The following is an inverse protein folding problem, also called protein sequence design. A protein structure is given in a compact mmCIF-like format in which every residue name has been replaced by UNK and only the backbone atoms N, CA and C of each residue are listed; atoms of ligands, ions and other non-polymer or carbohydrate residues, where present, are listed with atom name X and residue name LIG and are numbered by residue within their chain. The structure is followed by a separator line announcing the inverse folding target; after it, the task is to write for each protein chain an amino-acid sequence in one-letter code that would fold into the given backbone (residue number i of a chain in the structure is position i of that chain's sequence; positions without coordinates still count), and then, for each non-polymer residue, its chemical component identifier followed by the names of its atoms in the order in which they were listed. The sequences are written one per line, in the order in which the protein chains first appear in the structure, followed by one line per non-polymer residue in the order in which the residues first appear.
data_IF_236512622787
#
_entry.id   IF_236512622787
#
_cell.length_a   1.000
_cell.length_b   1.000
_cell.length_c   1.000
_cell.angle_alpha   90.00
_cell.angle_beta   90.00
_cell.angle_gamma   90.00
#
_symmetry.space_group_name_H-M   'P 1'
#
loop_
_entity.id
_entity.type
_entity.pdbx_description
1 polymer ?
#
# COMPACT_ATOMS: atom_id res chain seq x y z
N UNK A 1 12.29 -10.89 -1.52
CA UNK A 1 11.55 -11.07 0.05
C UNK A 1 10.40 -11.75 0.25
N UNK A 2 10.05 -12.08 1.46
CA UNK A 2 9.18 -12.98 2.22
C UNK A 2 8.11 -12.72 2.10
N UNK A 3 7.62 -11.31 2.23
CA UNK A 3 6.41 -10.35 2.02
C UNK A 3 5.91 -10.45 1.57
N UNK A 4 6.54 -10.16 -0.11
CA UNK A 4 6.16 -9.50 -1.56
C UNK A 4 4.70 -10.53 -1.60
N UNK A 5 3.78 -9.90 -2.15
CA UNK A 5 2.83 -9.91 -2.61
C UNK A 5 1.46 -10.88 -1.29
N UNK A 6 1.98 -10.56 -0.21
CA UNK A 6 1.29 -10.92 0.79
C UNK A 6 0.17 -9.77 1.26
N UNK A 7 -0.76 -10.23 2.54
CA UNK A 7 -1.65 -8.78 2.59
C UNK A 7 -1.47 -9.10 4.18
N UNK A 8 -1.65 -7.48 5.01
CA UNK A 8 -1.45 -7.50 6.41
C UNK A 8 -2.46 -7.04 6.90
N UNK A 9 -3.56 -7.50 7.56
CA UNK A 9 -4.60 -6.75 8.16
C UNK A 9 -4.66 -6.51 9.21
N UNK A 10 -5.03 -5.04 10.35
CA UNK A 10 -5.04 -4.55 11.03
C UNK A 10 -6.30 -4.45 11.60
N UNK A 11 -7.17 -5.26 12.28
CA UNK A 11 -8.29 -4.76 13.12
C UNK A 11 -8.34 -3.49 14.16
N UNK A 12 -9.00 -2.87 14.17
CA UNK A 12 -9.09 -2.32 15.23
C UNK A 12 -11.16 -2.04 15.80
N UNK A 13 -11.49 -1.51 16.79
CA UNK A 13 -12.94 -1.71 17.10
C UNK A 13 -13.14 -0.22 17.12
N UNK A 14 -14.46 0.89 16.61
CA UNK A 14 -14.99 1.96 17.28
C UNK A 14 -15.56 2.10 18.44
N UNK A 15 -15.84 2.40 19.48
CA UNK A 15 -17.14 1.78 20.43
C UNK A 15 -18.44 2.64 20.06
N UNK A 16 -18.23 3.51 19.28
CA UNK A 16 -19.03 4.59 18.57
C UNK A 16 -19.28 5.00 17.53
N UNK A 17 -20.23 5.82 17.15
CA UNK A 17 -19.76 6.35 15.84
C UNK A 17 -19.00 7.48 15.83
N UNK A 18 -18.31 7.69 14.70
CA UNK A 18 -17.46 9.01 14.07
C UNK A 18 -17.62 10.06 13.44
N UNK A 19 -17.18 11.43 13.23
CA UNK A 19 -17.90 12.31 12.08
C UNK A 19 -16.28 12.12 10.97
N UNK A 20 -15.23 11.25 11.82
CA UNK A 20 -14.24 11.60 10.54
C UNK A 20 -13.03 10.26 10.59
N UNK A 21 -12.40 9.62 9.75
CA UNK A 21 -11.31 9.34 10.40
C UNK A 21 -10.39 9.32 9.34
N UNK A 22 -9.11 8.99 9.81
CA UNK A 22 -7.67 9.85 9.78
C UNK A 22 -6.92 8.56 9.70
N UNK A 23 -6.18 8.50 8.65
CA UNK A 23 -5.08 7.20 8.52
C UNK A 23 -3.98 7.78 8.35
N UNK A 24 -2.83 7.63 8.31
CA UNK A 24 -1.25 7.73 8.17
C UNK A 24 -1.05 6.60 7.68
N UNK A 25 -0.57 6.23 6.66
CA UNK A 25 0.26 5.16 6.18
C UNK A 25 1.81 5.83 5.63
N UNK A 26 2.64 4.98 6.16
CA UNK A 26 4.18 5.14 5.88
C UNK A 26 5.23 4.08 5.91
N UNK A 27 5.52 3.86 4.71
CA UNK A 27 7.48 3.09 4.77
C UNK A 27 8.42 3.20 3.80
N UNK A 28 9.22 3.03 4.13
CA UNK A 28 10.92 3.46 3.92
C UNK A 28 11.50 1.79 3.68
N UNK A 29 12.46 1.54 2.76
CA UNK A 29 12.81 2.83 1.73
C UNK A 29 11.81 2.17 0.39
N UNK A 30 11.31 3.55 -0.15
CA UNK A 30 10.51 3.43 -1.65
C UNK A 30 11.26 2.75 -2.74
N UNK A 31 12.75 3.07 -2.46
CA UNK A 31 13.66 2.70 -4.00
C UNK A 31 14.48 1.24 -3.40
N UNK A 32 14.90 0.74 -4.38
CA UNK A 32 16.28 0.23 -4.06
C UNK A 32 17.52 0.14 -5.23
N UNK A 33 18.25 1.03 -4.16
CA UNK A 33 19.24 2.37 -4.72
C UNK A 33 20.36 1.07 -5.21
N UNK A 34 20.50 -0.01 -4.56
CA UNK A 34 21.48 -1.20 -5.10
C UNK A 34 21.03 -1.52 -6.41
N UNK A 35 22.28 -0.85 -7.19
CA UNK A 35 22.27 -1.12 -8.45
C UNK A 35 22.14 -2.22 -9.29
N UNK A 36 23.22 -3.24 -8.51
CA UNK A 36 23.30 -4.41 -8.34
C UNK A 36 22.39 -5.61 -8.01
N UNK A 37 22.03 -4.88 -7.10
CA UNK A 37 20.75 -6.24 -6.18
C UNK A 37 20.08 -5.85 -7.77
N UNK A 38 19.50 -4.85 -7.46
CA UNK A 38 18.25 -4.75 -8.44
C UNK A 38 18.42 -5.48 -9.96
N UNK A 39 19.73 -5.15 -10.43
CA UNK A 39 19.94 -6.26 -11.80
C UNK A 39 19.63 -7.33 -11.64
N UNK A 40 20.48 -8.21 -10.61
CA UNK A 40 20.16 -9.23 -9.59
C UNK A 40 18.66 -9.78 -10.01
N UNK A 41 18.13 -9.23 -9.27
CA UNK A 41 16.58 -9.31 -9.06
C UNK A 41 15.60 -9.25 -10.37
N UNK A 42 16.25 -8.69 -11.02
CA UNK A 42 15.33 -8.67 -12.50
C UNK A 42 15.92 -9.18 -13.58
N UNK A 43 17.03 -10.14 -13.47
CA UNK A 43 17.69 -11.11 -14.29
C UNK A 43 16.55 -12.42 -13.67
N UNK A 44 16.72 -12.64 -12.16
CA UNK A 44 16.19 -13.64 -11.98
C UNK A 44 14.26 -14.33 -11.97
N UNK A 45 13.81 -12.45 -11.57
CA UNK A 45 12.58 -12.72 -12.45
C UNK A 45 12.46 -12.80 -13.96
N UNK A 46 13.35 -12.48 -14.65
CA UNK A 46 13.73 -13.04 -16.60
C UNK A 46 13.69 -14.25 -16.47
N UNK A 47 14.48 -15.22 -15.74
CA UNK A 47 14.71 -16.11 -16.06
C UNK A 47 13.64 -17.42 -15.54
N UNK A 48 12.79 -16.74 -14.50
CA UNK A 48 11.59 -17.51 -13.96
C UNK A 48 10.60 -17.64 -14.62
N UNK A 49 10.31 -16.22 -15.05
CA UNK A 49 8.59 -15.74 -15.95
C UNK A 49 8.90 -15.99 -17.03
N UNK A 50 10.15 -15.42 -17.83
CA UNK A 50 10.33 -15.81 -19.30
C UNK A 50 10.68 -16.71 -20.08
N UNK A 51 10.05 -16.80 -21.00
CA UNK A 51 10.52 -18.22 -22.33
C UNK A 51 11.48 -18.08 -22.39
N UNK A 52 12.37 -18.99 -22.49
CA UNK A 52 13.61 -19.06 -22.86
C UNK A 52 13.70 -18.35 -24.28
N UNK A 53 13.39 -17.84 -25.12
CA UNK A 53 13.61 -17.17 -26.72
C UNK A 53 13.79 -15.71 -26.81
N UNK A 54 12.76 -15.12 -25.10
CA UNK A 54 12.98 -14.04 -25.28
C UNK A 54 13.58 -13.34 -24.00
N UNK A 55 14.06 -14.26 -23.12
CA UNK A 55 15.53 -14.17 -22.22
C UNK A 55 16.32 -13.29 -22.63
N UNK A 56 17.14 -13.26 -23.47
CA UNK A 56 18.07 -12.42 -23.84
C UNK A 56 17.51 -11.31 -24.16
N UNK A 57 16.91 -10.77 -24.92
CA UNK A 57 16.08 -9.38 -25.41
C UNK A 57 15.31 -8.93 -24.05
N UNK A 58 15.03 -9.59 -23.00
CA UNK A 58 14.32 -8.82 -22.14
C UNK A 58 15.60 -8.73 -21.02
N UNK A 59 16.64 -9.34 -21.12
CA UNK A 59 18.17 -8.94 -20.21
C UNK A 59 18.60 -7.68 -20.67
N UNK A 60 18.63 -7.53 -22.16
CA UNK A 60 18.86 -6.51 -22.68
C UNK A 60 18.46 -4.78 -22.02
N UNK A 61 17.33 -5.06 -22.21
CA UNK A 61 16.04 -4.30 -21.61
C UNK A 61 15.82 -3.96 -20.09
N UNK A 62 16.67 -4.79 -19.06
CA UNK A 62 17.15 -4.93 -18.03
C UNK A 62 16.98 -3.65 -17.18
N UNK A 63 17.86 -2.79 -18.17
CA UNK A 63 18.26 -1.32 -17.38
C UNK A 63 16.58 -0.37 -17.16
N UNK A 64 15.71 -1.15 -18.36
CA UNK A 64 14.48 0.21 -18.50
C UNK A 64 13.88 -0.09 -17.20
N UNK A 65 13.95 -0.97 -16.14
CA UNK A 65 12.82 -1.42 -15.16
C UNK A 65 13.91 -0.88 -13.68
N UNK A 66 14.89 -0.08 -13.76
CA UNK A 66 15.86 0.43 -12.58
C UNK A 66 15.54 1.87 -12.86
N UNK A 67 14.84 2.11 -11.36
CA UNK A 67 15.17 1.66 -9.90
C UNK A 67 13.76 0.99 -10.03
N UNK A 68 14.62 -0.27 -9.08
CA UNK A 68 12.85 -0.81 -8.53
C UNK A 68 12.41 -0.26 -7.51
N UNK A 69 11.39 -0.48 -6.97
CA UNK A 69 10.65 -0.19 -6.05
C UNK A 69 10.01 -0.78 -5.23
N UNK A 70 9.55 -0.75 -3.92
CA UNK A 70 8.61 -1.26 -3.30
C UNK A 70 7.19 -0.48 -3.65
N UNK A 71 6.09 -1.24 -3.21
CA UNK A 71 4.94 -1.13 -3.64
C UNK A 71 4.15 -1.61 -2.48
N UNK A 72 3.12 -0.57 -1.77
CA UNK A 72 2.22 -1.29 -0.93
C UNK A 72 1.55 -0.41 -1.09
N UNK A 73 0.02 -0.81 -0.97
CA UNK A 73 -1.16 -0.39 -1.17
C UNK A 73 -2.45 -0.57 0.36
N UNK A 74 -3.51 0.68 0.60
CA UNK A 74 -4.30 0.37 1.71
C UNK A 74 -5.19 0.28 0.91
N UNK A 75 -5.90 -0.74 1.75
CA UNK A 75 -7.38 -0.52 1.09
C UNK A 75 -7.89 -0.65 3.36
N UNK A 76 -9.37 -0.45 3.44
CA UNK A 76 -10.20 0.13 4.04
C UNK A 76 -11.71 -0.52 4.17
N UNK A 77 -11.63 -1.66 5.32
CA UNK A 77 -13.41 -1.88 5.28
C UNK A 77 -13.60 -1.65 6.79
N UNK A 78 -14.83 -1.40 6.89
CA UNK A 78 -16.09 -0.84 7.55
C UNK A 78 -16.53 -2.46 8.43
N UNK A 79 -16.93 -2.04 9.52
CA UNK A 79 -18.18 -3.11 9.78
C UNK A 79 -18.97 -3.78 9.56
N UNK A 80 -19.32 -2.92 8.19
CA UNK A 80 -20.48 -3.60 7.08
C UNK A 80 -20.28 -3.59 5.78
N UNK A 81 -19.08 -3.18 5.11
CA UNK A 81 -18.83 -3.32 3.49
C UNK A 81 -17.57 -2.44 3.45
N UNK A 82 -16.92 -2.87 1.91
CA UNK A 82 -15.74 -2.73 1.86
C UNK A 82 -16.12 -0.73 1.75
N UNK A 83 -14.47 -0.22 2.17
CA UNK A 83 -14.56 1.63 1.89
C UNK A 83 -13.52 1.63 0.83
N UNK A 84 -13.10 1.49 -0.14
CA UNK A 84 -12.39 1.63 -0.97
C UNK A 84 -10.53 1.17 -1.22
N UNK A 85 -9.96 1.06 -1.49
CA UNK A 85 -8.55 1.41 -1.93
C UNK A 85 -7.74 2.25 -2.62
N UNK A 86 -6.64 2.45 -1.63
CA UNK A 86 -5.69 3.67 -2.52
C UNK A 86 -4.89 2.48 -3.07
N UNK A 87 -4.35 2.97 -4.60
CA UNK A 87 -3.41 2.53 -5.69
C UNK A 87 -2.12 3.72 -5.40
N UNK A 88 -2.18 4.35 -4.66
CA UNK A 88 -1.13 5.32 -4.52
C UNK A 88 0.15 4.73 -4.33
N UNK A 89 1.23 5.30 -5.09
CA UNK A 89 2.78 4.51 -4.80
C UNK A 89 3.53 5.61 -3.87
N UNK A 90 3.02 6.61 -3.40
CA UNK A 90 3.53 7.36 -2.34
C UNK A 90 4.32 6.65 -1.05
N UNK A 91 5.60 6.84 -0.80
CA UNK A 91 6.01 6.17 0.54
C UNK A 91 5.41 6.25 2.05
N UNK A 92 4.14 7.97 2.00
CA UNK A 92 3.98 8.69 2.86
C UNK A 92 2.81 8.64 1.88
N UNK A 93 1.29 8.45 3.03
CA UNK A 93 0.06 8.84 2.76
C UNK A 93 -1.04 9.06 3.75
N UNK A 94 -1.41 10.27 3.73
CA UNK A 94 -2.31 10.54 4.27
C UNK A 94 -3.90 10.21 3.87
N UNK A 95 -4.72 9.39 4.44
CA UNK A 95 -6.20 9.46 3.96
C UNK A 95 -6.95 9.75 4.99
N UNK A 96 -8.33 10.13 4.57
CA UNK A 96 -9.27 10.79 5.10
C UNK A 96 -10.54 9.83 4.64
N UNK A 97 -11.40 9.88 5.65
CA UNK A 97 -12.94 9.13 5.21
C UNK A 97 -13.89 10.04 6.53
N UNK A 98 -14.86 10.66 6.13
CA UNK A 98 -16.45 10.87 6.79
C UNK A 98 -17.04 10.96 5.78
N UNK A 99 -18.44 11.45 6.12
CA UNK A 99 -20.15 11.39 5.09
C UNK A 99 -19.66 12.30 3.90
N UNK A 100 -18.85 13.32 4.51
CA UNK A 100 -19.18 13.87 3.05
C UNK A 100 -18.06 14.13 2.48
N UNK A 101 -16.78 13.39 2.79
CA UNK A 101 -15.53 13.32 2.29
C UNK A 101 -14.76 12.74 2.31
N UNK A 102 -13.82 12.21 1.77
CA UNK A 102 -13.17 10.57 1.71
C UNK A 102 -11.53 11.15 0.36
N UNK A 103 -10.75 10.61 0.60
CA UNK A 103 -9.65 10.81 0.09
C UNK A 103 -9.93 9.70 -1.31
N UNK A 104 -9.31 10.25 -2.30
CA UNK A 104 -9.40 9.39 -3.45
C UNK A 104 -9.22 7.96 -3.45
N UNK A 105 -10.06 6.76 -4.06
CA UNK A 105 -9.85 5.48 -3.60
C UNK A 105 -10.65 5.43 -2.69
N UNK A 106 -11.20 6.12 -1.67
CA UNK A 106 -12.19 6.12 -0.65
C UNK A 106 -13.37 6.01 -0.61
N UNK A 107 -14.64 5.71 -0.32
CA UNK A 107 -15.99 5.74 -0.52
C UNK A 107 -16.15 6.53 0.55
N UNK A 108 -16.86 7.83 0.71
CA UNK A 108 -17.55 8.46 1.47
C UNK A 108 -18.96 7.76 2.02
N UNK A 109 -18.77 7.99 3.32
CA UNK A 109 -20.06 7.59 4.08
C UNK A 109 -20.43 7.81 5.60
N UNK A 110 -21.18 7.43 6.14
CA UNK A 110 -20.89 7.64 7.89
C UNK A 110 -19.95 6.64 8.28
N UNK A 111 -19.57 6.60 9.22
CA UNK A 111 -18.22 6.19 10.39
C UNK A 111 -18.81 5.31 11.21
N UNK A 112 -19.36 4.24 11.06
CA UNK A 112 -20.28 3.53 12.26
C UNK A 112 -19.49 2.40 12.91
N UNK A 113 -20.09 2.47 14.29
CA UNK A 113 -19.29 1.67 15.12
C UNK A 113 -18.88 0.27 14.67
N UNK A 114 -18.18 -0.25 15.32
CA UNK A 114 -17.63 -2.11 15.44
C UNK A 114 -16.38 -2.17 14.83
N UNK A 115 -15.96 -3.58 14.12
CA UNK A 115 -15.05 -3.64 13.67
C UNK A 115 -14.42 -2.97 12.46
N UNK A 116 -13.88 -2.20 12.39
CA UNK A 116 -12.80 -1.43 10.98
C UNK A 116 -10.98 -2.34 10.78
N UNK A 117 -11.52 -2.61 9.49
CA UNK A 117 -9.42 -3.38 8.78
C UNK A 117 -9.15 -2.87 7.76
N UNK A 118 -7.80 -2.37 8.32
CA UNK A 118 -6.96 -1.69 7.23
C UNK A 118 -6.70 -2.92 6.61
N UNK A 119 -6.45 -2.92 5.74
CA UNK A 119 -5.40 -3.62 4.91
C UNK A 119 -4.28 -3.31 4.25
N UNK A 120 -3.19 -3.64 4.76
CA UNK A 120 -1.82 -3.70 3.58
C UNK A 120 -1.47 -4.73 2.88
N UNK A 121 -1.65 -4.09 1.45
CA UNK A 121 -1.35 -5.29 0.64
C UNK A 121 0.24 -4.80 -0.20
N UNK A 122 0.84 -5.93 -0.09
CA UNK A 122 2.36 -5.91 -0.51
C UNK A 122 2.73 -6.20 -2.00
N UNK A 123 2.87 -5.80 -2.83
CA UNK A 123 2.80 -6.00 -4.30
C UNK A 123 4.18 -6.57 -4.28
N UNK A 124 5.11 -5.94 -4.15
CA UNK A 124 6.45 -5.62 -4.08
C UNK A 124 7.35 -5.51 -3.03
N UNK A 125 8.02 -5.96 -2.70
CA UNK A 125 8.97 -5.33 -1.51
C UNK A 125 10.46 -6.08 -2.30
N UNK A 126 11.29 -5.37 -2.86
CA UNK A 126 12.64 -5.58 -3.43
C UNK A 126 13.68 -4.96 -2.70
N UNK A 127 13.56 -4.34 -1.57
CA UNK A 127 14.73 -3.89 -0.84
C UNK A 127 14.66 -5.54 0.68
N UNK A 128 15.86 -5.32 1.16
CA UNK A 128 16.53 -6.21 2.33
C UNK A 128 15.34 -6.17 3.06
N UNK A 129 15.20 -4.98 3.72
CA UNK A 129 14.50 -4.61 4.68
C UNK A 129 13.69 -3.28 4.15
N UNK A 130 12.20 -3.46 4.56
CA UNK A 130 11.32 -2.33 4.20
C UNK A 130 10.28 -2.18 5.77
N UNK A 131 10.18 -1.63 6.17
CA UNK A 131 9.81 -0.79 7.80
C UNK A 131 8.49 0.15 7.13
N UNK A 132 7.44 0.12 8.15
CA UNK A 132 6.07 0.61 7.86
C UNK A 132 5.74 1.45 9.30
N UNK A 133 4.88 2.12 9.23
CA UNK A 133 3.91 2.55 10.04
C UNK A 133 2.95 2.92 9.79
N UNK A 134 1.42 2.43 10.60
CA UNK A 134 0.22 3.02 10.50
C UNK A 134 -0.47 3.28 11.46
N UNK A 135 -1.02 4.53 11.81
CA UNK A 135 -1.54 5.00 12.50
C UNK A 135 -3.06 5.36 11.97
N UNK A 136 -4.28 5.42 13.03
CA UNK A 136 -5.28 5.61 12.70
C UNK A 136 -5.68 6.58 13.53
N UNK A 137 -6.78 7.04 13.13
CA UNK A 137 -7.54 8.36 14.47
C UNK A 137 -8.40 8.44 14.07
N UNK A 138 -9.89 8.73 15.03
CA UNK A 138 -11.34 8.64 14.75
C UNK A 138 -11.19 10.49 15.44
N UNK A 139 -12.38 11.06 14.75
CA UNK A 139 -12.67 12.45 14.99
C UNK A 139 -13.95 12.37 15.25
N UNK A 140 -13.96 13.26 16.33
CA UNK A 140 -15.34 13.94 16.55
C UNK A 140 -16.17 14.49 15.48
N UNK A 141 -15.36 15.72 15.12
CA UNK A 141 -15.99 16.45 14.19
C UNK A 141 -15.50 16.63 13.01
N UNK A 142 -16.33 16.47 12.05
CA UNK A 142 -15.69 16.64 10.67
C UNK A 142 -14.45 17.66 10.20
N UNK A 143 -12.97 17.24 9.99
CA UNK A 143 -12.32 18.44 9.86
C UNK A 143 -12.20 18.60 8.32
N UNK A 144 -11.14 19.63 8.55
CA UNK A 144 -10.97 20.47 6.73
C UNK A 144 -9.96 20.00 6.27
N UNK A 145 -9.71 18.39 6.02
CA UNK A 145 -8.69 17.75 5.25
C UNK A 145 -8.68 18.28 4.23
N UNK A 146 -7.74 18.47 3.69
CA UNK A 146 -7.14 18.40 1.99
C UNK A 146 -6.49 17.48 1.62
#
# INVERSE_FOLDING_TARGET
PADSRSHHRYAFKLERPYAGLRIRFEYAPKILEDRERAAELIRRSIERYVEPERREPALERAEQFQPLRNLITVSIDDSREHRGACHRQDPVQELYLSERKASPGLTKGAIPAGTWTVTLSFHAIVTERCTYRLKVWADEAEGDFQ
#
